data_IF_899137597319
#
_entry.id   IF_899137597319
#
_cell.length_a   1.000
_cell.length_b   1.000
_cell.length_c   1.000
_cell.angle_alpha   90.00
_cell.angle_beta   90.00
_cell.angle_gamma   90.00
#
_symmetry.space_group_name_H-M   'P 1'
#
loop_
_entity.id
_entity.type
_entity.pdbx_description
1 polymer ?
#
# COMPACT_ATOMS: atom_id res chain seq x y z
N UNK A 1 -23.63 -11.02 -1.81
CA UNK A 1 -22.60 -10.46 -1.23
C UNK A 1 -21.77 -11.61 -0.79
N UNK A 2 -20.19 -10.83 -1.44
CA UNK A 2 -19.26 -11.99 -0.68
C UNK A 2 -19.25 -11.90 0.63
N UNK A 3 -20.12 -12.32 1.88
CA UNK A 3 -19.96 -12.04 2.83
C UNK A 3 -18.77 -12.13 3.34
N UNK A 4 -17.85 -12.86 3.24
CA UNK A 4 -16.46 -12.62 3.70
C UNK A 4 -15.38 -11.34 3.96
N UNK A 5 -15.44 -11.33 2.41
CA UNK A 5 -14.77 -9.59 2.27
C UNK A 5 -15.85 -8.63 3.10
N UNK A 6 -16.42 -8.81 3.61
CA UNK A 6 -17.31 -7.65 4.44
C UNK A 6 -16.96 -8.02 5.20
N UNK A 7 -16.70 -9.44 5.78
CA UNK A 7 -16.21 -9.96 7.55
C UNK A 7 -14.82 -9.33 7.80
N UNK A 8 -13.70 -9.50 7.06
CA UNK A 8 -12.79 -9.05 6.78
C UNK A 8 -12.33 -7.55 7.03
N UNK A 9 -12.88 -7.51 5.76
CA UNK A 9 -13.08 -5.21 6.13
C UNK A 9 -13.42 -5.17 8.04
N UNK A 10 -14.70 -5.42 8.25
CA UNK A 10 -14.81 -5.35 9.70
C UNK A 10 -14.19 -6.23 11.00
N UNK A 11 -13.64 -6.61 10.31
CA UNK A 11 -12.71 -7.26 11.81
C UNK A 11 -11.56 -5.98 11.65
N UNK A 12 -10.97 -5.68 10.28
CA UNK A 12 -9.93 -4.28 10.31
C UNK A 12 -10.97 -3.20 10.98
N UNK A 13 -11.93 -3.63 11.58
CA UNK A 13 -12.45 -1.72 11.97
C UNK A 13 -13.14 -0.89 10.68
N UNK A 14 -13.03 -1.67 10.04
CA UNK A 14 -13.74 -0.53 8.33
C UNK A 14 -15.01 -1.18 7.73
N UNK A 15 -16.32 -0.26 8.44
CA UNK A 15 -17.75 -0.93 8.37
C UNK A 15 -18.00 0.11 6.92
N UNK A 16 -18.04 -0.76 6.02
CA UNK A 16 -18.20 -0.03 4.78
C UNK A 16 -20.18 -0.05 4.40
N UNK A 17 -21.37 -0.37 5.16
CA UNK A 17 -22.17 -0.60 5.22
C UNK A 17 -22.88 0.62 5.43
N UNK A 18 -22.14 1.11 6.27
CA UNK A 18 -22.16 2.74 6.47
C UNK A 18 -22.53 3.84 5.23
N UNK A 19 -21.77 3.42 4.33
CA UNK A 19 -21.74 3.83 2.94
C UNK A 19 -22.94 4.37 1.77
N UNK A 20 -23.21 5.48 2.15
CA UNK A 20 -24.33 5.83 1.42
C UNK A 20 -24.55 6.21 0.06
N UNK A 21 -23.03 5.96 -0.77
CA UNK A 21 -22.72 5.84 -2.03
C UNK A 21 -22.68 7.93 -2.53
N UNK A 22 -22.68 8.52 -1.79
CA UNK A 22 -22.90 10.45 -2.18
C UNK A 22 -21.87 10.71 -3.07
N UNK A 23 -20.79 10.05 -2.99
CA UNK A 23 -19.95 10.10 -4.28
C UNK A 23 -18.58 11.55 -4.12
N UNK A 24 -19.05 12.07 -2.71
CA UNK A 24 -17.74 13.29 -2.42
C UNK A 24 -16.67 12.57 -2.36
N UNK A 25 -16.20 11.37 -2.23
CA UNK A 25 -14.85 10.76 -2.28
C UNK A 25 -14.25 10.43 -3.84
N UNK A 26 -15.26 10.32 -4.32
CA UNK A 26 -14.86 9.94 -6.17
C UNK A 26 -14.89 11.43 -6.59
N UNK A 27 -15.66 12.75 -6.34
CA UNK A 27 -15.45 14.04 -6.76
C UNK A 27 -14.33 14.79 -6.43
N UNK A 28 -13.84 14.36 -4.67
CA UNK A 28 -12.53 14.34 -4.22
C UNK A 28 -11.40 14.34 -4.31
N UNK A 29 -11.29 13.26 -5.43
CA UNK A 29 -10.17 12.40 -5.52
C UNK A 29 -8.94 13.08 -6.63
N UNK A 30 -8.25 13.64 -6.91
CA UNK A 30 -7.42 13.86 -7.79
C UNK A 30 -7.27 13.18 -8.85
N UNK A 31 -6.64 11.92 -8.23
CA UNK A 31 -6.33 10.62 -9.52
C UNK A 31 -7.75 10.63 -10.44
N UNK A 32 -8.51 10.53 -9.60
CA UNK A 32 -9.97 9.96 -10.50
C UNK A 32 -10.70 11.13 -11.18
N UNK A 33 -10.27 12.44 -11.29
CA UNK A 33 -10.32 13.54 -12.07
C UNK A 33 -9.55 13.09 -13.80
N UNK A 34 -8.01 12.17 -13.74
CA UNK A 34 -7.27 11.83 -14.80
C UNK A 34 -7.58 10.42 -14.95
N UNK A 35 -8.28 9.77 -14.62
CA UNK A 35 -8.25 8.28 -14.44
C UNK A 35 -9.20 7.59 -14.49
N UNK A 36 -9.10 6.04 -14.62
CA UNK A 36 -10.30 5.66 -14.58
C UNK A 36 -10.80 4.90 -12.66
N UNK A 37 -10.05 5.65 -11.98
CA UNK A 37 -9.92 5.14 -10.69
C UNK A 37 -11.69 5.88 -9.95
N UNK A 38 -12.43 5.34 -9.81
CA UNK A 38 -13.13 5.76 -8.64
C UNK A 38 -13.94 5.54 -7.53
N UNK A 39 -13.69 6.07 -6.68
CA UNK A 39 -13.69 5.43 -4.91
C UNK A 39 -14.69 5.49 -4.86
N UNK A 40 -16.08 5.62 -5.13
CA UNK A 40 -17.52 5.62 -4.92
C UNK A 40 -17.59 3.81 -5.07
N UNK A 41 -16.96 3.57 -6.50
CA UNK A 41 -17.64 2.53 -7.33
C UNK A 41 -16.63 1.30 -6.26
N UNK A 42 -15.51 1.43 -6.29
CA UNK A 42 -14.71 0.53 -5.56
C UNK A 42 -15.33 0.22 -4.16
N UNK A 43 -16.09 1.21 -3.18
CA UNK A 43 -16.62 1.05 -1.76
C UNK A 43 -17.73 0.20 -2.21
N UNK A 44 -18.27 0.29 -3.60
CA UNK A 44 -19.63 -0.25 -3.91
C UNK A 44 -19.20 -1.74 -4.07
N UNK A 45 -18.20 -1.98 -5.02
CA UNK A 45 -18.05 -3.14 -5.60
C UNK A 45 -17.33 -3.99 -4.25
N UNK A 46 -16.55 -3.59 -3.26
CA UNK A 46 -16.30 -4.24 -2.13
C UNK A 46 -16.81 -5.06 -1.20
N UNK A 47 -18.63 -4.76 -1.49
CA UNK A 47 -19.38 -4.89 -0.79
C UNK A 47 -20.10 -6.23 -1.37
N UNK A 48 -20.03 -6.50 -2.72
CA UNK A 48 -20.92 -6.80 -3.40
C UNK A 48 -19.81 -8.30 -4.37
N UNK A 49 -18.72 -7.60 -4.64
CA UNK A 49 -17.69 -8.68 -5.57
C UNK A 49 -16.24 -8.33 -5.25
N UNK A 50 -16.01 -9.56 -4.42
CA UNK A 50 -14.39 -9.64 -3.63
C UNK A 50 -13.00 -9.48 -5.14
N UNK A 51 -13.90 -10.63 -5.99
CA UNK A 51 -12.47 -10.59 -7.05
C UNK A 51 -12.64 -9.66 -7.88
N UNK A 52 -13.77 -8.89 -8.31
CA UNK A 52 -13.87 -7.62 -9.37
C UNK A 52 -13.29 -6.22 -8.11
N UNK A 53 -12.91 -6.54 -7.00
CA UNK A 53 -12.41 -5.06 -6.64
C UNK A 53 -10.58 -5.12 -6.09
N UNK A 54 -10.42 -6.59 -6.35
CA UNK A 54 -9.34 -6.68 -5.75
C UNK A 54 -8.87 -7.17 -6.68
N UNK A 55 -8.94 -7.40 -7.91
CA UNK A 55 -8.13 -7.57 -9.08
C UNK A 55 -8.25 -6.40 -10.11
N UNK A 56 -8.54 -5.38 -9.75
CA UNK A 56 -9.08 -3.73 -10.67
C UNK A 56 -8.11 -3.40 -10.39
N UNK A 57 -6.79 -2.55 -11.48
CA UNK A 57 -5.88 -1.77 -11.77
C UNK A 57 -6.10 -0.70 -11.05
N UNK A 58 -7.28 0.31 -11.02
CA UNK A 58 -8.06 1.28 -10.96
C UNK A 58 -7.51 1.31 -9.18
N UNK A 59 -7.75 0.29 -8.37
CA UNK A 59 -7.20 0.07 -6.74
C UNK A 59 -5.64 0.91 -6.62
N UNK A 60 -4.85 0.87 -7.50
CA UNK A 60 -3.41 0.93 -6.92
C UNK A 60 -3.27 2.55 -7.83
N UNK A 61 -4.37 3.02 -8.09
CA UNK A 61 -4.10 4.85 -8.55
C UNK A 61 -4.13 5.71 -7.81
N UNK A 62 -5.04 5.15 -6.72
CA UNK A 62 -5.19 5.94 -5.06
C UNK A 62 -3.48 6.49 -4.34
N UNK A 63 -3.39 7.60 -4.65
CA UNK A 63 -2.28 8.13 -4.01
C UNK A 63 -2.40 8.40 -2.50
N UNK A 64 -3.24 7.71 -1.92
CA UNK A 64 -3.41 7.99 0.10
C UNK A 64 -3.42 9.21 0.19
N UNK A 65 -3.91 10.29 -0.09
CA UNK A 65 -4.34 11.44 -0.13
C UNK A 65 -5.12 11.86 0.98
N UNK A 66 -5.85 11.16 1.99
CA UNK A 66 -6.72 11.38 2.72
C UNK A 66 -7.73 12.70 2.41
N UNK A 67 -7.97 12.47 1.12
CA UNK A 67 -8.93 14.55 1.17
C UNK A 67 -10.49 13.01 0.95
N UNK A 68 -10.59 12.31 0.74
CA UNK A 68 -11.76 11.43 0.31
C UNK A 68 -12.56 10.54 1.78
N UNK A 69 -11.12 10.57 2.64
CA UNK A 69 -11.48 10.53 3.98
C UNK A 69 -12.11 11.34 5.10
N UNK A 70 -11.17 12.09 5.16
CA UNK A 70 -11.44 13.82 5.63
C UNK A 70 -13.04 14.59 5.40
N UNK A 71 -13.31 14.35 4.39
CA UNK A 71 -15.06 14.59 3.15
C UNK A 71 -15.81 13.73 3.64
N UNK A 72 -15.87 12.54 4.35
CA UNK A 72 -16.40 11.44 4.42
C UNK A 72 -17.90 12.20 5.06
N UNK A 73 -19.20 12.57 4.84
CA UNK A 73 -20.20 12.99 5.32
C UNK A 73 -20.73 11.47 6.20
N UNK A 74 -19.76 10.26 6.52
CA UNK A 74 -20.32 9.00 7.02
C UNK A 74 -19.31 9.18 8.07
N UNK A 75 -18.11 9.84 8.12
CA UNK A 75 -16.93 9.14 8.59
C UNK A 75 -16.24 8.09 8.28
N UNK A 76 -16.38 7.26 7.03
CA UNK A 76 -15.70 6.18 6.63
C UNK A 76 -14.28 6.64 6.60
N UNK A 77 -13.60 5.72 6.88
CA UNK A 77 -12.18 5.54 7.15
C UNK A 77 -11.73 4.88 5.57
N UNK A 78 -12.10 5.81 4.39
CA UNK A 78 -12.24 5.27 3.23
C UNK A 78 -10.50 5.34 2.14
N UNK A 79 -9.41 5.96 3.10
CA UNK A 79 -8.29 5.57 2.50
C UNK A 79 -7.72 4.15 3.44
N UNK A 80 -7.85 4.19 4.48
CA UNK A 80 -7.90 2.85 5.28
C UNK A 80 -8.63 1.63 4.63
N UNK A 81 -9.80 1.89 4.40
CA UNK A 81 -10.24 0.37 3.65
C UNK A 81 -9.97 0.39 2.17
N UNK A 82 -9.23 0.99 1.52
CA UNK A 82 -8.72 1.13 0.22
C UNK A 82 -7.25 0.39 0.01
N UNK A 83 -6.36 0.47 1.70
CA UNK A 83 -4.97 0.16 2.01
C UNK A 83 -5.34 -1.36 2.39
N UNK A 84 -6.22 -1.40 3.15
CA UNK A 84 -6.95 -3.07 3.29
C UNK A 84 -7.02 -3.96 2.19
N UNK A 85 -8.13 -3.59 1.07
CA UNK A 85 -8.08 -3.62 -0.28
C UNK A 85 -7.09 -4.30 -0.79
N UNK A 86 -5.91 -3.34 -0.96
CA UNK A 86 -5.02 -3.70 -1.68
C UNK A 86 -3.91 -4.62 -0.83
N UNK A 87 -4.20 -4.87 0.40
CA UNK A 87 -3.51 -6.04 1.61
C UNK A 87 -4.13 -7.09 1.06
N UNK A 88 -5.22 -7.23 1.01
CA UNK A 88 -6.26 -8.87 0.44
C UNK A 88 -5.76 -8.60 -1.25
N UNK A 89 -5.63 -7.89 -2.35
CA UNK A 89 -5.28 -8.13 -3.40
C UNK A 89 -3.77 -8.62 -3.50
N UNK A 90 -2.86 -8.32 -2.77
CA UNK A 90 -1.12 -9.15 -2.61
C UNK A 90 -1.78 -10.51 -2.25
N UNK A 91 -2.40 -10.67 -1.12
CA UNK A 91 -2.52 -12.10 -0.46
C UNK A 91 -3.21 -12.91 -1.76
N UNK A 92 -3.92 -12.31 -2.73
CA UNK A 92 -4.33 -13.32 -3.79
C UNK A 92 -3.65 -13.02 -5.20
N UNK A 93 -2.19 -12.18 -4.70
CA UNK A 93 -1.41 -12.21 -6.02
C UNK A 93 -1.40 -10.87 -6.88
N UNK A 94 -2.11 -10.43 -6.77
CA UNK A 94 -2.66 -9.08 -7.73
C UNK A 94 -1.44 -8.10 -7.25
N UNK A 95 -0.30 -8.02 -6.95
CA UNK A 95 0.77 -6.86 -6.34
C UNK A 95 1.53 -6.70 -7.90
N UNK A 96 1.57 -5.65 -8.34
CA UNK A 96 2.50 -4.95 -8.91
C UNK A 96 4.09 -4.93 -9.31
N UNK A 97 4.44 -5.42 -9.99
CA UNK A 97 5.34 -5.83 -10.27
C UNK A 97 6.93 -4.90 -10.05
N UNK A 98 6.71 -3.38 -9.69
CA UNK A 98 7.24 -2.81 -9.10
C UNK A 98 7.26 -2.23 -7.62
N UNK A 99 6.16 -2.84 -7.00
CA UNK A 99 5.79 -2.85 -5.70
C UNK A 99 6.61 -3.92 -5.28
N UNK A 100 6.87 -5.21 -5.96
CA UNK A 100 7.36 -6.49 -5.43
C UNK A 100 9.14 -6.15 -5.55
N UNK A 101 9.65 -5.40 -6.54
CA UNK A 101 10.93 -4.88 -6.50
C UNK A 101 10.98 -4.06 -5.45
N UNK A 102 10.43 -3.01 -5.01
CA UNK A 102 11.07 -2.64 -3.96
C UNK A 102 10.95 -3.38 -2.22
N UNK A 103 10.20 -3.77 -2.48
CA UNK A 103 9.81 -4.91 -1.58
C UNK A 103 11.22 -6.02 -0.88
N UNK A 104 11.66 -5.92 -2.76
CA UNK A 104 12.72 -7.36 -2.56
C UNK A 104 13.84 -6.08 -2.19
N UNK A 105 14.35 -4.88 -2.76
CA UNK A 105 15.03 -3.97 -2.32
C UNK A 105 15.55 -4.11 -0.96
N UNK A 106 13.96 -3.73 -0.16
CA UNK A 106 14.23 -3.77 1.28
C UNK A 106 14.62 -4.92 2.19
N UNK A 107 14.56 -6.70 1.66
CA UNK A 107 14.88 -7.28 2.41
C UNK A 107 16.06 -7.56 2.12
N UNK A 108 16.83 -6.99 0.69
CA UNK A 108 18.23 -7.03 0.84
C UNK A 108 19.04 -6.59 1.54
N UNK A 109 18.83 -4.91 1.45
CA UNK A 109 19.41 -4.18 2.20
C UNK A 109 19.18 -3.11 2.83
N UNK A 110 17.35 -3.58 3.99
CA UNK A 110 17.04 -2.28 4.45
C UNK A 110 16.27 -1.56 3.59
N UNK A 111 16.46 -1.00 2.58
CA UNK A 111 15.74 0.27 1.89
C UNK A 111 15.11 0.40 0.71
N UNK A 112 14.17 1.13 0.64
CA UNK A 112 13.81 1.00 -0.34
C UNK A 112 14.09 1.52 -1.85
N UNK A 113 15.19 2.46 -1.27
CA UNK A 113 16.03 2.94 -2.40
C UNK A 113 17.61 2.74 -1.84
N UNK A 114 18.29 1.69 -2.15
CA UNK A 114 19.10 1.84 -1.63
C UNK A 114 20.36 2.91 -1.97
N UNK A 115 21.37 2.68 -1.26
CA UNK A 115 22.70 3.83 -1.49
C UNK A 115 23.71 2.81 -2.90
N UNK A 116 23.65 3.95 -3.74
CA UNK A 116 24.61 3.61 -4.51
C UNK A 116 26.11 4.41 -4.92
N UNK A 117 27.10 4.31 -5.55
CA UNK A 117 28.57 4.68 -5.57
C UNK A 117 28.39 6.17 -5.76
N UNK A 118 27.69 6.58 -6.90
CA UNK A 118 27.27 7.78 -7.23
C UNK A 118 26.58 8.71 -5.42
N UNK A 119 25.64 8.49 -5.09
CA UNK A 119 25.53 9.44 -3.94
C UNK A 119 26.59 9.12 -2.49
N UNK A 120 27.16 8.18 -2.68
CA UNK A 120 28.60 7.94 -1.63
C UNK A 120 29.41 9.42 -1.99
N UNK A 121 30.22 9.56 -3.19
CA UNK A 121 30.65 10.28 -3.68
C UNK A 121 29.82 11.42 -3.22
N UNK A 122 28.74 11.84 -3.65
CA UNK A 122 27.68 12.99 -3.59
C UNK A 122 27.90 13.65 -1.96
N UNK A 123 27.73 12.58 -1.17
CA UNK A 123 28.05 12.93 0.02
C UNK A 123 28.92 13.43 0.84
N UNK A 124 29.95 12.43 0.06
CA UNK A 124 31.80 13.08 0.44
C UNK A 124 32.42 14.70 0.35
N UNK A 125 31.99 14.92 -0.96
CA UNK A 125 31.78 16.21 -1.51
C UNK A 125 30.77 16.97 -0.59
N UNK A 126 29.70 16.93 -0.20
CA UNK A 126 29.48 17.39 0.83
C UNK A 126 29.70 17.79 2.25
N UNK A 127 31.34 16.71 2.55
CA UNK A 127 31.62 16.84 3.71
C UNK A 127 30.90 15.92 4.70
N UNK A 128 29.87 14.59 4.29
CA UNK A 128 29.37 14.08 5.14
C UNK A 128 30.05 12.71 5.01
N UNK A 129 29.90 11.46 5.98
CA UNK A 129 29.99 10.32 5.64
C UNK A 129 29.75 9.88 4.87
N UNK A 130 30.47 9.00 3.74
CA UNK A 130 30.06 8.55 2.46
C UNK A 130 28.74 7.70 3.00
N UNK A 131 28.43 6.80 4.02
CA UNK A 131 27.65 5.71 4.49
C UNK A 131 27.36 6.44 6.06
N UNK A 132 25.58 6.98 5.17
CA UNK A 132 24.63 7.40 6.68
C UNK A 132 24.49 6.15 7.49
N UNK A 133 24.32 7.44 8.68
CA UNK A 133 23.79 5.74 9.69
C UNK A 133 22.70 5.27 10.21
N UNK A 134 22.33 4.65 8.54
CA UNK A 134 20.91 4.29 8.55
C UNK A 134 21.54 1.99 8.93
N UNK A 135 20.34 1.37 8.22
CA UNK A 135 20.73 -0.40 8.39
C UNK A 135 21.91 -0.96 7.03
N UNK A 136 22.06 -0.01 5.96
CA UNK A 136 23.24 -0.18 5.44
C UNK A 136 24.55 -0.32 6.27
N UNK A 137 24.43 0.87 6.84
CA UNK A 137 26.16 0.82 7.32
C UNK A 137 26.44 -0.30 8.53
N UNK A 138 24.65 -0.70 9.40
CA UNK A 138 24.66 -1.72 10.56
C UNK A 138 24.78 -2.49 9.90
N UNK A 139 25.86 -3.94 9.70
CA UNK A 139 25.03 -5.36 9.58
C UNK A 139 24.08 -5.76 10.63
N UNK A 140 24.17 -5.64 11.75
CA UNK A 140 23.31 -6.02 12.96
C UNK A 140 21.90 -6.05 12.56
N UNK A 141 22.05 -4.29 12.28
CA UNK A 141 20.42 -3.53 11.82
C UNK A 141 19.69 -4.49 11.41
N UNK A 142 20.45 -4.90 9.86
CA UNK A 142 20.25 -5.62 8.65
C UNK A 142 19.51 -6.94 8.90
N UNK A 143 20.15 -7.33 9.77
CA UNK A 143 19.65 -8.95 10.36
C UNK A 143 18.54 -8.69 11.77
N UNK A 144 18.13 -7.86 12.39
CA UNK A 144 16.96 -7.38 12.62
C UNK A 144 15.69 -7.18 11.92
N UNK A 145 16.13 -6.83 10.81
CA UNK A 145 15.12 -6.01 9.95
C UNK A 145 14.61 -7.19 9.29
N UNK A 146 15.21 -8.31 8.41
CA UNK A 146 15.52 -9.43 8.15
C UNK A 146 14.44 -10.05 9.05
N UNK A 147 14.97 -10.38 10.21
CA UNK A 147 14.25 -11.43 11.51
C UNK A 147 12.63 -10.61 11.35
N UNK A 148 12.44 -9.84 11.46
CA UNK A 148 11.08 -9.14 11.57
C UNK A 148 10.15 -9.50 10.30
N UNK A 149 10.82 -9.27 9.04
CA UNK A 149 10.46 -9.10 8.00
C UNK A 149 9.63 -10.65 7.98
N UNK A 150 11.06 -11.43 8.21
CA UNK A 150 10.20 -13.10 8.27
C UNK A 150 9.37 -13.54 9.17
N UNK A 151 9.21 -12.71 10.01
CA UNK A 151 8.33 -12.98 11.69
C UNK A 151 6.53 -12.84 10.85
N UNK A 152 6.77 -11.84 9.74
CA UNK A 152 5.55 -10.71 9.38
C UNK A 152 4.88 -11.88 8.37
N UNK A 153 6.21 -12.94 7.86
CA UNK A 153 6.14 -13.77 6.51
C UNK A 153 5.90 -12.49 5.21
N UNK A 154 6.26 -11.65 5.70
CA UNK A 154 6.93 -10.42 4.27
C UNK A 154 7.28 -11.09 2.98
N UNK A 155 8.71 -11.99 3.24
CA UNK A 155 9.31 -12.38 1.96
C UNK A 155 8.22 -13.60 1.36
N UNK A 156 7.13 -14.66 2.58
CA UNK A 156 6.49 -15.21 1.00
C UNK A 156 5.11 -14.25 0.79
N UNK A 157 5.17 -13.39 1.00
CA UNK A 157 4.12 -12.29 0.93
C UNK A 157 4.66 -11.35 -0.78
N UNK A 158 5.89 -11.33 -0.77
CA UNK A 158 6.68 -10.64 -1.85
C UNK A 158 7.61 -12.10 -2.77
N UNK A 159 7.60 -13.16 -2.72
CA UNK A 159 7.95 -14.29 -3.56
C UNK A 159 7.10 -14.43 -4.74
N UNK A 160 7.53 -14.17 -5.66
CA UNK A 160 6.98 -14.37 -7.59
C UNK A 160 5.92 -15.79 -7.33
N UNK A 161 4.74 -15.45 -7.81
CA UNK A 161 3.91 -17.23 -7.53
C UNK A 161 3.96 -17.65 -8.94
#
# INVERSE_FOLDING_TARGET
MSEELSKELKAAGLDLLSCMQCGTCTGSCPSGRHTGLNTRRILRDARKNRVAVLSDDALWLCTTCYTCQERCPRDIPITDALLELRRLAIKEGFMLPEHRRISEMVAECGHAVPLDEETKHKREELGLDPIPETVQKYSEALQEVRSLLKACKFDELTAEN
#
